data_IF_116867485955
#
_entry.id   IF_116867485955
#
_cell.length_a   1.000
_cell.length_b   1.000
_cell.length_c   1.000
_cell.angle_alpha   90.00
_cell.angle_beta   90.00
_cell.angle_gamma   90.00
#
_symmetry.space_group_name_H-M   'P 1'
#
loop_
_entity.id
_entity.type
_entity.pdbx_description
1 polymer ?
#
# COMPACT_ATOMS: atom_id res chain seq x y z
N UNK A 1 7.52 17.47 -9.03
CA UNK A 1 7.82 17.68 -7.17
C UNK A 1 7.00 16.61 -6.56
N UNK A 2 5.33 16.62 -6.57
CA UNK A 2 3.88 15.95 -5.35
C UNK A 2 4.69 14.77 -5.89
N UNK A 3 4.52 13.96 -7.18
CA UNK A 3 4.77 12.29 -6.64
C UNK A 3 6.23 11.79 -6.06
N UNK A 4 6.75 12.65 -6.14
CA UNK A 4 8.47 12.22 -5.52
C UNK A 4 7.87 12.50 -3.66
N UNK A 5 7.50 13.99 -3.90
CA UNK A 5 7.06 13.74 -1.91
C UNK A 5 6.44 12.53 -1.62
N UNK A 6 5.55 12.18 -2.70
CA UNK A 6 4.62 11.32 -2.66
C UNK A 6 5.14 9.73 -2.10
N UNK A 7 6.16 9.56 -3.02
CA UNK A 7 6.96 8.49 -3.25
C UNK A 7 7.79 8.05 -1.82
N UNK A 8 8.11 9.32 -1.30
CA UNK A 8 9.18 9.40 0.15
C UNK A 8 8.14 8.77 0.92
N UNK A 9 6.83 9.30 0.95
CA UNK A 9 6.31 9.39 2.49
C UNK A 9 5.51 8.10 2.38
N UNK A 10 4.83 7.53 0.88
CA UNK A 10 4.65 6.16 1.44
C UNK A 10 5.83 5.48 1.50
N UNK A 11 6.59 5.61 1.00
CA UNK A 11 8.10 4.46 1.60
C UNK A 11 8.11 4.83 2.38
N UNK A 12 8.52 5.34 3.43
CA UNK A 12 8.52 5.62 4.77
C UNK A 12 7.02 5.55 5.85
N UNK A 13 6.38 4.95 5.27
CA UNK A 13 4.93 5.12 6.11
C UNK A 13 5.03 3.34 6.34
N UNK A 14 5.44 2.64 5.07
CA UNK A 14 5.69 1.25 4.36
C UNK A 14 6.92 1.06 5.33
N UNK A 15 8.10 1.11 5.52
CA UNK A 15 9.24 0.93 6.21
C UNK A 15 8.99 1.12 7.64
N UNK A 16 8.08 1.86 8.20
CA UNK A 16 7.70 2.09 9.51
C UNK A 16 6.63 1.11 9.90
N UNK A 17 5.29 1.48 9.89
CA UNK A 17 4.26 1.14 10.43
C UNK A 17 4.03 0.02 9.59
N UNK A 18 4.34 0.04 8.38
CA UNK A 18 3.99 -1.28 7.22
C UNK A 18 4.58 -2.66 7.78
N UNK A 19 6.06 -2.13 7.98
CA UNK A 19 6.95 -3.03 8.36
C UNK A 19 6.48 -3.72 9.67
N UNK A 20 6.65 -2.76 10.69
CA UNK A 20 6.08 -2.94 12.02
C UNK A 20 4.36 -3.80 12.27
N UNK A 21 4.14 -3.74 11.26
CA UNK A 21 2.21 -4.22 11.15
C UNK A 21 2.98 -5.60 10.65
N UNK A 22 3.50 -5.81 9.76
CA UNK A 22 3.58 -6.91 8.84
C UNK A 22 4.43 -8.00 10.12
N UNK A 23 5.36 -7.55 10.81
CA UNK A 23 6.23 -8.14 11.64
C UNK A 23 4.86 -8.84 12.88
N UNK A 24 4.18 -8.02 13.35
CA UNK A 24 3.35 -8.21 14.16
C UNK A 24 2.35 -9.77 14.05
N UNK A 25 1.53 -9.20 12.76
CA UNK A 25 1.14 -10.39 12.10
C UNK A 25 1.82 -11.38 11.51
N UNK A 26 3.19 -11.95 11.07
CA UNK A 26 3.74 -12.83 10.88
C UNK A 26 3.93 -13.80 12.03
N UNK A 27 4.55 -12.80 13.39
CA UNK A 27 4.72 -13.09 14.50
C UNK A 27 3.68 -13.57 15.26
N UNK A 28 2.26 -13.43 15.44
CA UNK A 28 1.20 -13.34 15.68
C UNK A 28 0.33 -14.71 15.03
N UNK A 29 0.91 -15.15 13.71
CA UNK A 29 0.47 -16.33 12.48
C UNK A 29 1.50 -17.51 13.28
N UNK A 30 2.74 -17.00 14.00
CA UNK A 30 3.82 -18.34 14.17
C UNK A 30 3.69 -18.48 15.81
N UNK A 31 2.76 -17.69 16.66
CA UNK A 31 2.60 -17.75 17.99
C UNK A 31 0.93 -18.90 18.45
N UNK A 32 0.51 -18.91 17.57
CA UNK A 32 -0.49 -19.96 17.18
C UNK A 32 -1.94 -19.12 17.28
N UNK A 33 -2.86 -20.48 17.36
CA UNK A 33 -4.46 -19.57 17.10
C UNK A 33 -5.29 -18.21 17.84
N UNK A 34 -4.51 -18.90 19.49
CA UNK A 34 -5.18 -17.79 20.42
C UNK A 34 -3.73 -16.33 19.98
N UNK A 35 -3.13 -16.47 19.83
CA UNK A 35 -2.01 -14.95 19.04
C UNK A 35 -2.78 -14.13 17.80
N UNK A 36 -2.97 -15.44 16.87
CA UNK A 36 -3.61 -14.65 15.94
C UNK A 36 -5.10 -14.46 16.17
N UNK A 37 -5.71 -14.57 17.23
CA UNK A 37 -7.19 -14.29 17.26
C UNK A 37 -7.26 -12.78 18.12
N UNK A 38 -5.98 -12.65 18.71
CA UNK A 38 -5.82 -11.30 19.27
C UNK A 38 -5.52 -10.49 18.30
N UNK A 39 -4.87 -11.18 17.29
CA UNK A 39 -4.58 -9.68 15.91
C UNK A 39 -5.65 -9.79 15.33
N UNK A 40 -6.13 -10.42 14.89
CA UNK A 40 -7.39 -10.46 14.08
C UNK A 40 -8.92 -9.77 14.38
N UNK A 41 -8.75 -9.83 15.70
CA UNK A 41 -9.71 -8.68 16.84
C UNK A 41 -9.29 -7.21 16.88
N UNK A 42 -8.39 -6.56 16.97
CA UNK A 42 -8.04 -5.50 16.59
C UNK A 42 -8.55 -4.61 15.20
N UNK A 43 -8.49 -5.54 14.42
CA UNK A 43 -8.85 -5.03 12.98
C UNK A 43 -10.22 -5.49 12.37
N UNK A 44 -11.22 -6.31 13.07
CA UNK A 44 -12.24 -7.15 13.00
C UNK A 44 -13.50 -6.48 13.53
N UNK A 45 -14.22 -6.55 13.84
CA UNK A 45 -15.69 -6.42 14.73
C UNK A 45 -15.86 -8.27 14.65
N UNK A 46 -17.20 -8.62 15.46
CA UNK A 46 -17.56 -9.79 15.68
C UNK A 46 -17.93 -10.95 14.62
N UNK A 47 -18.61 -10.07 13.94
CA UNK A 47 -18.57 -11.14 12.32
C UNK A 47 -17.37 -11.30 11.33
N UNK A 48 -16.40 -10.76 11.48
CA UNK A 48 -15.37 -11.22 10.93
C UNK A 48 -14.77 -9.92 10.01
N UNK A 49 -15.85 -8.95 9.62
CA UNK A 49 -15.56 -7.68 9.05
C UNK A 49 -14.74 -7.21 9.28
N UNK A 50 -14.20 -6.35 8.39
CA UNK A 50 -13.01 -5.06 9.28
C UNK A 50 -13.90 -3.98 9.84
N UNK A 51 -12.88 -3.58 10.84
CA UNK A 51 -14.01 -2.44 11.95
C UNK A 51 -13.34 -0.91 11.30
N UNK A 52 -13.11 0.15 11.69
CA UNK A 52 -12.89 1.06 11.18
C UNK A 52 -11.04 1.57 10.94
N UNK A 53 -10.72 0.90 11.95
CA UNK A 53 -9.34 0.74 12.10
C UNK A 53 -8.40 -0.24 11.31
N UNK A 54 -9.21 -1.20 10.72
CA UNK A 54 -8.85 -2.13 9.39
C UNK A 54 -8.78 -1.47 8.66
N UNK A 55 -10.21 -0.75 7.95
CA UNK A 55 -10.19 -0.44 7.00
C UNK A 55 -9.54 1.03 5.94
N UNK A 56 -9.17 1.59 7.50
CA UNK A 56 -8.01 2.80 7.31
C UNK A 56 -7.00 2.08 6.69
N UNK A 57 -6.51 1.28 7.68
CA UNK A 57 -4.92 0.84 8.04
C UNK A 57 -4.73 -0.40 6.61
N UNK A 58 -5.86 -1.39 6.39
CA UNK A 58 -5.89 -1.63 5.08
C UNK A 58 -5.74 -0.75 3.39
N UNK A 59 -6.47 -0.11 3.79
CA UNK A 59 -6.88 1.03 2.48
C UNK A 59 -5.68 1.95 1.83
N UNK A 60 -4.86 2.64 3.30
CA UNK A 60 -3.87 3.14 3.64
C UNK A 60 -2.82 2.40 3.52
N UNK A 61 -2.52 1.12 4.00
CA UNK A 61 -1.04 0.40 3.34
C UNK A 61 -1.25 0.09 2.03
N UNK A 62 -2.41 -0.51 1.43
CA UNK A 62 -2.26 -0.59 -0.30
C UNK A 62 -2.44 0.16 -1.03
N UNK A 63 -2.91 1.42 -0.48
CA UNK A 63 -2.81 3.01 -1.58
C UNK A 63 -1.26 2.83 -1.96
N UNK A 64 -0.29 3.16 -0.44
CA UNK A 64 0.89 3.53 -0.19
C UNK A 64 1.87 2.35 -0.87
N UNK A 65 1.33 1.07 -0.97
CA UNK A 65 2.23 -0.05 -1.67
C UNK A 65 2.04 0.47 -3.14
N UNK A 66 0.75 0.48 -3.67
CA UNK A 66 0.81 0.88 -5.43
C UNK A 66 1.23 2.01 -5.84
N UNK A 67 1.15 3.15 -5.26
CA UNK A 67 1.66 4.29 -5.17
C UNK A 67 3.29 4.28 -5.26
N UNK A 68 3.65 3.56 -4.18
CA UNK A 68 5.15 3.35 -4.00
C UNK A 68 6.01 2.64 -5.01
N UNK A 69 5.12 1.59 -5.33
CA UNK A 69 5.70 0.73 -6.57
C UNK A 69 5.62 0.99 -7.58
N UNK A 70 4.24 1.58 -8.38
CA UNK A 70 4.59 2.33 -9.86
C UNK A 70 5.58 3.51 -9.89
N UNK A 71 5.69 4.27 -8.39
CA UNK A 71 6.33 5.28 -9.13
C UNK A 71 8.22 4.87 -8.49
N UNK A 72 8.22 3.90 -8.07
CA UNK A 72 9.87 2.92 -7.90
C UNK A 72 10.04 2.49 -9.62
N UNK A 73 8.88 1.97 -10.26
CA UNK A 73 9.10 1.63 -11.59
C UNK A 73 9.70 2.36 -12.47
N UNK A 74 8.68 3.73 -12.08
CA UNK A 74 9.23 5.13 -13.25
C UNK A 74 10.36 5.88 -12.85
N UNK A 75 10.94 5.54 -11.43
CA UNK A 75 12.30 5.91 -11.46
C UNK A 75 13.49 4.53 -11.83
N UNK A 76 13.14 3.20 -11.96
CA UNK A 76 14.07 2.59 -12.30
C UNK A 76 13.84 3.12 -13.96
N UNK A 77 13.08 2.97 -14.89
CA UNK A 77 12.88 3.89 -16.15
C UNK A 77 14.30 4.84 -16.12
N UNK A 78 14.07 5.74 -15.48
CA UNK A 78 14.58 7.12 -15.18
C UNK A 78 16.47 6.79 -15.19
N UNK A 79 16.65 5.38 -14.54
CA UNK A 79 17.75 5.11 -13.81
C UNK A 79 18.61 4.75 -15.07
N UNK A 80 17.91 4.05 -16.06
CA UNK A 80 18.60 3.64 -17.19
C UNK A 80 18.77 4.70 -18.13
N UNK A 81 18.05 5.61 -18.30
CA UNK A 81 18.76 7.10 -18.80
C UNK A 81 16.65 7.06 -19.87
N UNK A 82 15.65 6.65 -19.16
CA UNK A 82 14.74 6.90 -19.71
C UNK A 82 13.83 7.79 -19.73
N UNK A 83 12.41 8.57 -20.49
CA UNK A 83 11.46 9.11 -19.87
C UNK A 83 12.14 11.09 -18.74
N UNK A 84 12.88 11.63 -18.95
CA UNK A 84 13.36 12.56 -18.75
C UNK A 84 12.65 13.33 -19.37
N UNK A 85 12.84 13.46 -20.57
CA UNK A 85 11.77 15.15 -21.27
C UNK A 85 10.49 15.46 -20.39
N UNK A 86 10.56 16.81 -20.59
CA UNK A 86 9.86 17.11 -19.21
C UNK A 86 7.80 17.16 -19.95
N UNK A 87 7.81 16.62 -21.07
CA UNK A 87 6.32 16.22 -21.62
C UNK A 87 6.63 14.81 -21.11
N UNK A 88 7.00 13.71 -21.24
CA UNK A 88 7.06 12.54 -20.88
C UNK A 88 6.86 11.92 -19.36
N UNK A 89 7.83 12.56 -18.63
CA UNK A 89 7.96 12.98 -17.14
C UNK A 89 6.80 13.11 -16.48
N UNK A 90 6.51 14.15 -16.73
CA UNK A 90 4.74 14.52 -16.46
C UNK A 90 4.02 13.65 -16.96
N UNK A 91 3.61 13.11 -18.00
CA UNK A 91 2.86 11.88 -18.32
C UNK A 91 2.94 10.62 -17.59
N UNK A 92 4.14 10.45 -17.45
CA UNK A 92 4.50 8.78 -16.67
C UNK A 92 4.25 9.56 -14.91
N UNK A 93 4.57 10.50 -14.44
CA UNK A 93 3.76 10.93 -13.10
C UNK A 93 2.30 10.55 -12.85
N UNK A 94 1.46 11.43 -13.52
CA UNK A 94 0.76 11.09 -13.56
C UNK A 94 -0.04 10.02 -13.56
N UNK A 95 0.54 8.94 -14.44
CA UNK A 95 0.09 7.70 -14.57
C UNK A 95 0.37 7.36 -13.21
N UNK A 96 1.23 6.89 -12.50
CA UNK A 96 1.57 6.44 -11.12
C UNK A 96 0.64 6.87 -9.97
N UNK A 97 -0.21 7.84 -9.86
CA UNK A 97 -1.34 8.45 -9.24
C UNK A 97 -2.31 7.69 -9.75
N UNK A 98 -3.18 7.60 -11.56
CA UNK A 98 -3.83 6.67 -11.62
C UNK A 98 -3.89 5.39 -11.62
N UNK A 99 -2.43 5.03 -11.63
CA UNK A 99 -2.37 3.47 -11.03
C UNK A 99 -2.73 3.23 -10.09
N UNK A 100 -2.08 3.77 -9.54
CA UNK A 100 -2.56 3.83 -7.59
C UNK A 100 -3.49 3.97 -6.95
N UNK A 101 -4.45 4.71 -7.58
CA UNK A 101 -6.06 4.55 -7.23
C UNK A 101 -6.37 3.46 -8.16
N UNK A 102 -6.71 3.07 -9.30
CA UNK A 102 -6.91 2.38 -9.79
C UNK A 102 -6.83 1.01 -9.22
N UNK A 103 -5.41 0.37 -8.79
CA UNK A 103 -4.92 -0.63 -8.44
C UNK A 103 -5.61 -0.93 -6.87
N UNK A 104 -5.53 0.33 -6.03
CA UNK A 104 -6.54 0.19 -4.52
C UNK A 104 -7.85 0.01 -4.80
N UNK A 105 -8.77 0.76 -5.83
CA UNK A 105 -10.09 0.57 -5.24
C UNK A 105 -10.18 -0.87 -6.43
N UNK A 106 -9.17 -1.69 -6.97
CA UNK A 106 -9.17 -2.58 -7.67
C UNK A 106 -9.55 -4.01 -6.94
N UNK A 107 -8.38 -3.75 -6.13
CA UNK A 107 -8.21 -4.40 -4.74
C UNK A 107 -9.11 -4.83 -3.92
N UNK A 108 -9.41 -3.50 -3.32
CA UNK A 108 -10.90 -3.49 -2.52
C UNK A 108 -11.87 -4.12 -3.41
N UNK A 109 -12.61 -3.89 -4.29
CA UNK A 109 -13.58 -4.06 -4.76
C UNK A 109 -13.68 -5.40 -4.99
N UNK A 110 -12.70 -6.58 -5.47
CA UNK A 110 -12.20 -8.03 -5.59
C UNK A 110 -12.22 -8.72 -4.09
N UNK A 111 -11.32 -7.99 -3.33
CA UNK A 111 -11.92 -8.16 -1.63
C UNK A 111 -13.34 -8.00 -1.14
N UNK A 112 -13.82 -7.21 -1.75
CA UNK A 112 -15.31 -7.32 -0.85
C UNK A 112 -16.72 -7.61 -2.00
N UNK A 113 -16.30 -8.27 -2.71
CA UNK A 113 -17.55 -9.06 -3.85
C UNK A 113 -17.23 -10.39 -3.23
N UNK A 114 -17.27 -11.16 -2.05
CA UNK A 114 -17.27 -11.85 -1.55
C UNK A 114 -18.63 -12.17 -0.87
#
# INVERSE_FOLDING_TARGET
MLVSILHRATGTGMATVGTALLVWFLAAVAAGPESYAIFRDVFTVQSGRLNIIGNIVGIGLTACLFQHMANGIRHLFMDVGAGFELKSNKRQAQATIVFAVVMTVAFWLYLGIK
#
